data_IF_495891648960
#
_entry.id   IF_495891648960
#
_cell.length_a   1.000
_cell.length_b   1.000
_cell.length_c   1.000
_cell.angle_alpha   90.00
_cell.angle_beta   90.00
_cell.angle_gamma   90.00
#
_symmetry.space_group_name_H-M   'P 1'
#
loop_
_entity.id
_entity.type
_entity.pdbx_description
1 polymer ?
#
# COMPACT_ATOMS: atom_id res chain seq x y z
N UNK A 1 -9.16 27.00 16.43
CA UNK A 1 -10.38 27.62 15.55
C UNK A 1 -9.90 26.85 13.87
N UNK A 2 -10.34 25.48 13.80
CA UNK A 2 -10.50 24.64 12.73
C UNK A 2 -11.64 25.21 11.66
N UNK A 3 -10.96 25.60 10.54
CA UNK A 3 -11.78 26.39 9.66
C UNK A 3 -12.10 24.91 8.52
N UNK A 4 -13.00 24.47 8.43
CA UNK A 4 -13.61 23.05 7.76
C UNK A 4 -14.19 23.65 6.80
N UNK A 5 -12.87 24.63 5.98
CA UNK A 5 -13.34 24.83 4.51
C UNK A 5 -11.85 24.69 3.42
N UNK A 6 -11.63 23.89 2.64
CA UNK A 6 -11.34 23.23 1.61
C UNK A 6 -10.78 21.95 1.38
N UNK A 7 -12.41 21.51 0.95
CA UNK A 7 -12.49 20.26 0.27
C UNK A 7 -11.87 20.58 -1.12
N UNK A 8 -10.54 20.62 -1.00
CA UNK A 8 -9.39 20.09 -2.11
C UNK A 8 -9.94 20.37 -3.51
N UNK A 9 -10.44 22.25 -3.62
CA UNK A 9 -11.23 22.60 -4.71
C UNK A 9 -10.78 23.26 -5.73
N UNK A 10 -9.61 23.45 -5.55
CA UNK A 10 -8.40 24.19 -6.57
C UNK A 10 -7.29 23.17 -6.53
N UNK A 11 -6.60 23.19 -6.11
CA UNK A 11 -5.65 22.44 -6.14
C UNK A 11 -5.44 21.10 -5.39
N UNK A 12 -5.19 20.19 -6.14
CA UNK A 12 -5.23 18.43 -5.40
C UNK A 12 -4.68 17.43 -6.49
N UNK A 13 -4.15 16.78 -5.76
CA UNK A 13 -3.80 15.43 -6.09
C UNK A 13 -4.71 14.36 -5.78
N UNK A 14 -5.56 13.51 -6.58
CA UNK A 14 -6.57 12.94 -6.73
C UNK A 14 -5.79 11.29 -7.01
N UNK A 15 -6.22 9.85 -6.29
CA UNK A 15 -5.60 8.78 -6.58
C UNK A 15 -6.78 7.62 -6.77
N UNK A 16 -7.13 7.11 -7.73
CA UNK A 16 -7.91 5.67 -8.04
C UNK A 16 -7.39 4.67 -8.26
N UNK A 17 -7.72 3.77 -7.66
CA UNK A 17 -7.30 1.96 -7.92
C UNK A 17 -7.67 1.45 -9.83
N UNK A 18 -8.13 2.21 -10.24
CA UNK A 18 -8.13 1.81 -11.82
C UNK A 18 -8.02 2.93 -13.21
N UNK A 19 -7.96 2.53 -14.05
CA UNK A 19 -7.97 3.66 -15.40
C UNK A 19 -9.43 4.34 -15.79
N UNK A 20 -10.50 3.68 -15.17
CA UNK A 20 -11.97 3.81 -15.33
C UNK A 20 -12.57 4.81 -14.60
N UNK A 21 -13.63 5.55 -14.94
CA UNK A 21 -14.40 6.71 -14.35
C UNK A 21 -14.72 5.79 -12.83
N UNK A 22 -15.81 4.41 -12.97
CA UNK A 22 -15.82 3.75 -11.94
C UNK A 22 -14.79 3.40 -11.13
N UNK A 23 -13.80 3.07 -11.26
CA UNK A 23 -13.00 2.91 -10.47
C UNK A 23 -12.87 3.59 -8.61
N UNK A 24 -12.46 2.61 -8.37
CA UNK A 24 -12.59 3.32 -6.70
C UNK A 24 -11.37 3.97 -6.26
N UNK A 25 -11.76 5.63 -5.86
CA UNK A 25 -11.56 6.80 -5.63
C UNK A 25 -10.66 6.63 -4.52
N UNK A 26 -9.62 6.78 -3.74
CA UNK A 26 -8.82 6.59 -2.52
C UNK A 26 -8.94 7.87 -1.48
N UNK A 27 -8.80 9.07 -2.73
CA UNK A 27 -9.35 10.54 -2.15
C UNK A 27 -8.50 11.39 -2.84
N UNK A 28 -9.24 12.08 -2.18
CA UNK A 28 -8.44 13.53 -2.93
C UNK A 28 -7.64 14.32 -1.77
N UNK A 29 -6.33 15.15 -2.20
CA UNK A 29 -5.20 15.22 -1.28
C UNK A 29 -5.01 16.48 -1.65
N UNK A 30 -4.45 17.89 -0.77
CA UNK A 30 -4.03 18.92 -0.93
C UNK A 30 -3.49 19.55 0.71
N UNK A 31 -2.63 20.37 0.14
CA UNK A 31 -1.83 21.09 1.32
C UNK A 31 -0.54 20.46 1.69
N UNK A 32 0.12 20.89 3.08
CA UNK A 32 1.67 19.92 2.76
C UNK A 32 1.27 19.01 3.73
N UNK A 33 0.27 18.01 3.94
CA UNK A 33 0.15 16.89 4.85
C UNK A 33 0.16 15.45 3.99
N UNK A 34 1.32 14.44 4.10
CA UNK A 34 1.39 13.36 3.40
C UNK A 34 0.11 12.66 3.40
N UNK A 35 -0.09 11.60 2.92
CA UNK A 35 -1.25 11.05 2.79
C UNK A 35 -0.34 9.56 3.40
N UNK A 36 -0.72 8.93 3.99
CA UNK A 36 -0.72 7.24 4.58
C UNK A 36 -0.41 6.53 2.86
N UNK A 37 -0.15 5.03 3.34
CA UNK A 37 0.62 4.71 2.31
C UNK A 37 -0.87 4.30 1.47
N UNK A 38 -0.96 3.91 -0.20
CA UNK A 38 -2.29 3.91 -0.51
C UNK A 38 -2.31 3.03 -1.52
N UNK A 39 -2.68 2.07 -1.58
CA UNK A 39 -2.35 0.39 -1.91
C UNK A 39 -3.82 0.09 -2.84
N UNK A 40 -3.67 0.11 -4.64
CA UNK A 40 -4.67 -0.47 -5.15
C UNK A 40 -5.05 -1.86 -5.34
N UNK A 41 -6.45 -1.40 -5.66
CA UNK A 41 -6.96 -2.74 -5.40
C UNK A 41 -6.50 -3.96 -6.66
N UNK A 42 -6.10 -3.31 -7.79
CA UNK A 42 -5.70 -3.67 -8.89
C UNK A 42 -4.51 -3.53 -9.14
N UNK A 43 -3.89 -4.26 -9.86
CA UNK A 43 -2.60 -3.88 -10.77
C UNK A 43 -2.46 -2.39 -11.53
N UNK A 44 -3.45 -1.47 -11.45
CA UNK A 44 -3.57 -0.05 -11.99
C UNK A 44 -3.42 1.23 -10.98
N UNK A 45 -3.06 1.89 -10.77
CA UNK A 45 -3.26 3.01 -10.09
C UNK A 45 -3.30 4.39 -11.03
N UNK A 46 -4.53 5.29 -11.08
CA UNK A 46 -4.26 6.54 -11.68
C UNK A 46 -4.21 7.71 -10.55
N UNK A 47 -3.01 8.29 -10.78
CA UNK A 47 -2.76 9.68 -10.05
C UNK A 47 -2.79 10.80 -10.93
N UNK A 48 -3.89 11.64 -10.31
CA UNK A 48 -4.08 12.89 -11.66
C UNK A 48 -3.85 14.33 -10.51
N UNK A 49 -3.21 15.16 -11.32
CA UNK A 49 -2.74 16.28 -10.25
C UNK A 49 -3.69 17.20 -11.33
N UNK A 50 -4.55 17.99 -10.62
CA UNK A 50 -5.20 19.40 -11.04
C UNK A 50 -4.46 20.40 -10.32
N UNK A 51 -4.40 21.79 -10.91
CA UNK A 51 -4.00 23.08 -10.70
C UNK A 51 -4.74 23.66 -11.58
N UNK A 52 -5.58 24.83 -10.51
CA UNK A 52 -6.13 26.09 -11.38
C UNK A 52 -4.63 27.20 -11.53
N UNK A 53 -5.25 28.18 -12.47
CA UNK A 53 -4.52 29.39 -12.75
C UNK A 53 -4.07 30.26 -11.40
N UNK A 54 -4.27 29.86 -10.36
CA UNK A 54 -3.51 31.03 -9.60
C UNK A 54 -2.93 30.31 -8.75
N UNK A 55 -2.84 30.70 -7.14
CA UNK A 55 -1.52 30.36 -6.20
C UNK A 55 -0.44 28.96 -6.66
N UNK A 56 0.42 29.57 -7.14
CA UNK A 56 1.56 27.98 -8.03
C UNK A 56 2.21 27.54 -6.64
N UNK A 57 2.62 26.54 -6.22
CA UNK A 57 3.33 25.74 -4.94
C UNK A 57 4.54 25.08 -5.58
N UNK A 58 4.76 24.49 -4.52
CA UNK A 58 5.93 23.03 -5.25
C UNK A 58 5.18 22.00 -5.91
N UNK A 59 4.29 21.88 -6.12
CA UNK A 59 4.00 20.51 -6.14
C UNK A 59 3.75 19.86 -5.31
N UNK A 60 3.74 18.26 -6.20
CA UNK A 60 4.26 17.01 -5.44
C UNK A 60 5.23 15.97 -5.83
N UNK A 61 5.36 15.19 -4.67
CA UNK A 61 6.59 14.22 -4.95
C UNK A 61 5.71 12.77 -4.37
N UNK A 62 5.99 11.72 -5.52
CA UNK A 62 5.24 10.51 -5.14
C UNK A 62 6.44 9.49 -5.21
N UNK A 63 6.49 8.46 -4.69
CA UNK A 63 7.40 6.95 -4.56
C UNK A 63 6.48 6.24 -5.13
N UNK A 64 6.11 5.04 -5.42
CA UNK A 64 5.20 3.88 -5.94
C UNK A 64 6.29 2.60 -6.05
N UNK A 65 5.84 1.57 -5.41
CA UNK A 65 6.39 0.36 -5.26
C UNK A 65 5.44 -0.25 -5.79
N UNK A 66 5.47 -1.45 -6.24
CA UNK A 66 4.66 -2.69 -6.94
C UNK A 66 4.97 -3.59 -5.43
N UNK A 67 3.66 -4.19 -5.21
CA UNK A 67 3.93 -5.38 -4.30
C UNK A 67 3.10 -6.33 -4.19
N UNK A 68 3.04 -7.69 -4.28
CA UNK A 68 2.36 -8.78 -4.29
C UNK A 68 2.12 -9.41 -3.61
N UNK A 69 0.18 -9.41 -2.60
CA UNK A 69 0.76 -9.90 -1.24
C UNK A 69 0.69 -11.02 -1.41
N UNK A 70 1.93 -12.11 -1.57
CA UNK A 70 1.29 -13.75 -1.84
C UNK A 70 0.73 -14.52 -0.98
N UNK A 71 0.78 -13.68 0.48
CA UNK A 71 -0.46 -14.22 1.76
C UNK A 71 -1.57 -14.30 0.99
N UNK A 72 -2.35 -13.42 0.87
CA UNK A 72 -3.57 -13.05 0.54
C UNK A 72 -4.23 -14.74 -0.48
N UNK A 73 -2.93 -15.19 -1.10
CA UNK A 73 -3.29 -16.54 -1.53
C UNK A 73 -2.96 -17.71 -0.91
N UNK A 74 -3.15 -18.41 -0.71
CA UNK A 74 -3.11 -19.98 0.14
C UNK A 74 -2.07 -19.78 1.28
N UNK A 75 -1.95 -18.75 1.75
CA UNK A 75 -0.84 -17.99 2.78
C UNK A 75 0.28 -18.16 2.71
N UNK A 76 0.68 -18.01 1.20
CA UNK A 76 2.21 -17.52 0.21
C UNK A 76 2.63 -18.82 0.48
N UNK A 77 1.34 -20.05 0.30
CA UNK A 77 2.38 -21.65 0.67
C UNK A 77 2.84 -21.71 2.46
N UNK A 78 3.01 -20.80 2.96
CA UNK A 78 3.82 -21.33 4.68
C UNK A 78 2.92 -22.01 5.47
N UNK A 79 3.60 -22.76 5.82
CA UNK A 79 2.95 -24.03 6.72
C UNK A 79 2.23 -23.60 7.92
N UNK A 80 2.55 -22.23 8.67
CA UNK A 80 2.37 -21.60 9.50
C UNK A 80 1.95 -19.96 9.09
N UNK A 81 2.86 -18.63 9.30
CA UNK A 81 2.70 -17.79 9.53
C UNK A 81 2.87 -17.19 7.96
N UNK A 82 2.41 -16.59 7.34
CA UNK A 82 2.96 -15.62 6.20
C UNK A 82 3.04 -14.01 6.77
N UNK A 83 4.20 -13.52 6.32
CA UNK A 83 3.99 -11.92 6.08
C UNK A 83 4.84 -11.70 5.21
N UNK A 84 3.57 -10.79 4.20
CA UNK A 84 3.79 -9.58 3.37
C UNK A 84 4.91 -9.06 3.69
N UNK A 85 6.01 -8.74 3.17
CA UNK A 85 6.90 -7.84 3.36
C UNK A 85 6.95 -7.19 1.51
N UNK A 86 7.23 -5.30 1.24
CA UNK A 86 7.09 -4.72 0.20
C UNK A 86 8.82 -5.30 -0.69
N UNK A 87 8.07 -5.60 -1.82
CA UNK A 87 8.87 -6.68 -2.85
C UNK A 87 8.63 -8.29 -3.02
N UNK A 88 8.19 -8.78 -1.78
CA UNK A 88 8.60 -10.28 -1.04
C UNK A 88 7.07 -10.44 -0.21
N UNK A 89 7.71 -12.11 0.22
CA UNK A 89 7.05 -12.38 1.56
C UNK A 89 8.35 -13.34 2.32
N UNK A 90 7.45 -13.73 3.87
CA UNK A 90 8.02 -14.42 4.80
C UNK A 90 7.82 -15.18 5.20
N UNK A 91 7.69 -16.61 5.33
CA UNK A 91 7.46 -17.78 5.81
C UNK A 91 8.13 -17.55 7.69
N UNK A 92 6.99 -17.45 8.60
CA UNK A 92 7.32 -17.36 10.23
C UNK A 92 6.92 -18.87 10.65
N UNK A 93 7.15 -19.01 11.81
CA UNK A 93 7.08 -20.08 12.43
C UNK A 93 6.61 -19.79 13.81
N UNK A 94 5.90 -20.00 14.36
CA UNK A 94 5.26 -20.08 15.99
C UNK A 94 5.95 -20.78 17.14
N UNK A 95 6.48 -20.10 18.35
CA UNK A 95 6.76 -20.57 19.28
C UNK A 95 7.20 -21.94 19.34
N UNK A 96 8.63 -23.03 19.17
CA UNK A 96 8.52 -23.77 19.64
C UNK A 96 9.15 -24.76 18.00
N UNK A 97 9.16 -24.42 16.72
CA UNK A 97 9.10 -24.13 15.46
C UNK A 97 10.47 -23.48 14.80
N UNK A 98 11.17 -24.27 13.49
CA UNK A 98 12.25 -23.48 13.14
C UNK A 98 11.70 -23.36 11.79
N UNK A 99 12.20 -22.52 11.25
CA UNK A 99 11.87 -22.25 9.77
C UNK A 99 12.95 -23.40 8.89
N UNK A 100 12.08 -23.92 7.84
CA UNK A 100 12.95 -25.51 6.74
C UNK A 100 14.07 -24.59 6.13
N UNK A 101 14.87 -25.08 5.93
CA UNK A 101 15.89 -24.91 4.43
C UNK A 101 14.96 -24.09 3.31
N UNK A 102 13.32 -24.67 2.95
CA UNK A 102 12.62 -24.05 1.74
C UNK A 102 12.16 -23.01 2.32
N UNK A 103 12.44 -22.37 3.15
CA UNK A 103 11.84 -21.35 3.70
C UNK A 103 10.26 -21.04 3.49
N UNK A 104 9.39 -22.89 3.32
CA UNK A 104 8.19 -22.74 3.67
C UNK A 104 7.43 -23.18 4.76
N UNK A 105 8.20 -24.09 5.01
CA UNK A 105 7.88 -25.28 6.21
C UNK A 105 8.89 -25.09 7.56
N UNK A 106 7.61 -25.31 8.74
CA UNK A 106 8.64 -25.32 9.72
C UNK A 106 8.62 -26.63 10.61
N UNK A 107 9.75 -26.77 10.90
CA UNK A 107 10.25 -27.84 12.03
C UNK A 107 9.98 -27.74 13.13
N UNK A 108 9.97 -28.48 14.39
CA UNK A 108 9.67 -28.67 15.11
C UNK A 108 11.33 -28.04 15.88
N UNK A 109 11.28 -26.80 16.51
CA UNK A 109 12.38 -26.49 16.86
C UNK A 109 13.13 -27.67 18.01
N UNK A 110 14.01 -27.96 17.88
CA UNK A 110 14.39 -29.04 18.92
C UNK A 110 15.45 -28.21 19.93
N UNK A 111 14.39 -27.37 20.71
CA UNK A 111 14.85 -27.32 22.71
C UNK A 111 15.05 -28.35 22.77
N UNK A 112 16.89 -28.71 23.15
CA UNK A 112 17.63 -29.15 23.56
C UNK A 112 18.54 -28.28 24.44
#
# INVERSE_FOLDING_TARGET
MCLLYQVCKYDYVEVHSGLSSDSKLHGRFCGPETPGIITSQFNNMRIEFKSDNTVSKKGFKGHFFSDKDECSVDNGRCQQQCLNTLGSYVCQCRHGFALHENGLDCKEGQWV
#
